data_IF_466963927434
#
_entry.id   IF_466963927434
#
_cell.length_a   1.000
_cell.length_b   1.000
_cell.length_c   1.000
_cell.angle_alpha   90.00
_cell.angle_beta   90.00
_cell.angle_gamma   90.00
#
_symmetry.space_group_name_H-M   'P 1'
#
loop_
_entity.id
_entity.type
_entity.pdbx_description
1 polymer ?
#
# COMPACT_ATOMS: atom_id res chain seq x y z
N UNK A 1 21.45 -2.55 -2.82
CA UNK A 1 20.40 -2.75 -3.89
C UNK A 1 20.47 -4.54 -3.75
N UNK A 2 19.02 -5.38 -3.42
CA UNK A 2 18.38 -6.34 -2.99
C UNK A 2 18.19 -7.38 -4.90
N UNK A 3 18.51 -8.18 -5.41
CA UNK A 3 18.22 -8.99 -6.51
C UNK A 3 17.45 -10.13 -6.45
N UNK A 4 15.92 -10.40 -6.69
CA UNK A 4 15.46 -11.44 -6.47
C UNK A 4 14.91 -12.34 -7.66
N UNK A 5 14.66 -13.57 -7.92
CA UNK A 5 14.13 -13.79 -8.71
C UNK A 5 13.06 -14.52 -8.29
N UNK A 6 11.84 -14.08 -8.72
CA UNK A 6 10.28 -14.30 -8.21
C UNK A 6 9.44 -14.85 -9.36
N UNK A 7 8.37 -16.22 -9.09
CA UNK A 7 7.58 -16.37 -10.00
C UNK A 7 6.11 -15.81 -9.38
N UNK A 8 5.95 -15.94 -10.63
CA UNK A 8 4.11 -15.11 -10.51
C UNK A 8 4.12 -13.62 -9.83
N UNK A 9 4.98 -12.98 -9.88
CA UNK A 9 5.20 -11.93 -9.89
C UNK A 9 5.37 -10.37 -10.42
N UNK A 10 4.32 -9.52 -10.49
CA UNK A 10 4.51 -8.13 -11.38
C UNK A 10 4.31 -6.89 -10.78
N UNK A 11 5.45 -6.54 -10.99
CA UNK A 11 5.37 -4.99 -10.43
C UNK A 11 4.10 -4.06 -11.01
N UNK A 12 4.21 -4.42 -12.44
CA UNK A 12 3.06 -3.41 -13.12
C UNK A 12 1.17 -3.66 -12.57
N UNK A 13 1.32 -5.42 -12.70
CA UNK A 13 -0.06 -5.35 -12.23
C UNK A 13 -0.21 -5.45 -10.69
N UNK A 14 0.63 -5.47 -9.76
CA UNK A 14 0.45 -4.66 -8.79
C UNK A 14 0.18 -3.35 -8.45
N UNK A 15 1.04 -2.12 -8.97
CA UNK A 15 0.46 -1.24 -9.49
C UNK A 15 -0.27 -0.70 -9.52
N UNK A 16 -0.99 -1.60 -10.95
CA UNK A 16 -2.48 -1.50 -11.36
C UNK A 16 -3.50 -1.75 -10.87
N UNK A 17 -3.28 -2.85 -9.99
CA UNK A 17 -4.56 -3.37 -9.06
C UNK A 17 -5.22 -2.70 -8.03
N UNK A 18 -4.74 -1.24 -7.83
CA UNK A 18 -5.61 -0.51 -6.68
C UNK A 18 -5.66 -0.54 -5.20
N UNK A 19 -4.45 -1.60 -5.18
CA UNK A 19 -4.46 -1.98 -3.67
C UNK A 19 -3.67 -1.11 -2.86
N UNK A 20 -2.70 -0.49 -3.79
CA UNK A 20 -2.07 0.97 -2.58
C UNK A 20 -1.92 2.16 -3.67
N UNK A 21 -2.35 3.00 -3.19
CA UNK A 21 -2.39 4.87 -4.03
C UNK A 21 -0.74 5.51 -3.80
N UNK A 22 0.07 4.81 -2.86
CA UNK A 22 1.23 5.58 -3.02
C UNK A 22 2.28 4.29 -3.52
N UNK A 23 1.75 4.24 -4.83
CA UNK A 23 2.63 3.13 -5.79
C UNK A 23 2.47 3.51 -7.05
N UNK A 24 3.51 3.96 -7.85
CA UNK A 24 3.18 4.36 -9.39
C UNK A 24 4.81 4.11 -10.10
N UNK A 25 4.56 4.35 -11.07
CA UNK A 25 5.92 4.15 -12.22
C UNK A 25 6.11 5.45 -12.43
N UNK A 26 7.84 4.98 -12.77
CA UNK A 26 8.03 6.81 -12.58
C UNK A 26 8.20 6.98 -14.37
N UNK A 27 9.12 7.94 -14.75
CA UNK A 27 9.36 8.24 -15.95
C UNK A 27 10.28 7.60 -16.99
N UNK A 28 11.45 6.55 -15.56
CA UNK A 28 12.61 5.37 -16.46
C UNK A 28 12.18 4.09 -16.27
N UNK A 29 10.73 3.94 -16.46
CA UNK A 29 9.96 2.90 -16.18
C UNK A 29 10.32 1.43 -14.95
N UNK A 30 10.97 2.49 -14.19
CA UNK A 30 11.25 1.99 -12.44
C UNK A 30 9.41 2.57 -11.82
N UNK A 31 9.61 1.55 -10.60
CA UNK A 31 8.51 1.73 -10.24
C UNK A 31 9.13 2.15 -8.79
N UNK A 32 8.18 3.67 -7.73
CA UNK A 32 8.28 3.58 -6.59
C UNK A 32 7.14 3.16 -5.36
N UNK A 33 6.95 2.75 -4.46
CA UNK A 33 6.37 2.51 -3.58
C UNK A 33 6.52 3.33 -2.34
N UNK A 34 5.42 3.76 -1.89
CA UNK A 34 5.30 4.01 0.26
C UNK A 34 5.06 3.58 0.94
N UNK A 35 5.67 2.64 1.40
CA UNK A 35 4.51 2.13 2.67
C UNK A 35 4.97 2.47 4.11
N UNK A 36 3.61 2.96 5.06
CA UNK A 36 3.59 3.93 5.76
C UNK A 36 4.94 4.63 6.22
N UNK A 37 6.13 4.80 6.36
CA UNK A 37 7.32 5.23 7.16
C UNK A 37 8.11 4.98 5.78
N UNK A 38 8.06 4.29 4.87
CA UNK A 38 8.81 3.07 4.34
C UNK A 38 9.28 3.61 2.95
N UNK A 39 10.36 3.99 1.97
CA UNK A 39 10.38 3.99 0.79
C UNK A 39 11.18 2.89 -0.27
N UNK A 40 10.94 2.65 -1.19
CA UNK A 40 11.74 1.99 -2.16
C UNK A 40 11.35 2.17 -3.36
N UNK A 41 12.01 2.11 -4.69
CA UNK A 41 12.49 1.86 -5.41
C UNK A 41 12.62 0.72 -6.37
N UNK A 42 12.31 0.08 -7.39
CA UNK A 42 12.19 -1.02 -8.00
C UNK A 42 12.16 -1.00 -9.27
N UNK A 43 13.06 -2.28 -9.81
CA UNK A 43 12.67 -2.30 -11.07
C UNK A 43 12.38 -4.09 -11.50
N UNK A 44 12.19 -4.45 -12.98
CA UNK A 44 11.97 -6.08 -12.74
C UNK A 44 11.67 -5.88 -14.68
N UNK A 45 12.70 -7.37 -14.96
CA UNK A 45 13.03 -7.35 -16.01
C UNK A 45 12.89 -9.23 -15.96
N UNK A 46 11.61 -9.48 -16.54
CA UNK A 46 11.20 -11.00 -16.64
C UNK A 46 10.88 -11.24 -15.26
N UNK A 47 11.54 -12.27 -14.57
CA UNK A 47 11.67 -12.55 -13.12
C UNK A 47 12.72 -12.42 -12.31
N UNK A 48 13.76 -11.32 -13.34
CA UNK A 48 14.36 -10.69 -12.33
C UNK A 48 14.24 -9.37 -12.01
N UNK A 49 13.47 -8.88 -10.30
CA UNK A 49 13.02 -8.26 -9.55
C UNK A 49 14.44 -7.42 -8.56
N UNK A 50 14.34 -6.31 -8.72
CA UNK A 50 15.42 -5.35 -8.56
C UNK A 50 15.27 -4.15 -7.11
N UNK A 51 15.36 -4.50 -5.72
CA UNK A 51 14.49 -3.68 -5.00
C UNK A 51 15.86 -2.83 -4.58
N UNK A 52 15.70 -1.41 -4.65
CA UNK A 52 16.93 -0.59 -4.21
C UNK A 52 16.65 -0.49 -2.49
N UNK A 53 17.37 -1.47 -1.85
CA UNK A 53 17.25 -1.26 -0.59
C UNK A 53 18.52 -2.83 -0.19
N UNK A 54 18.63 -2.27 1.04
CA UNK A 54 19.45 -3.42 1.96
C UNK A 54 18.37 -4.85 2.06
N UNK A 55 19.54 -6.27 2.07
CA UNK A 55 18.93 -7.46 2.24
C UNK A 55 18.21 -7.42 3.40
N UNK A 56 18.94 -6.97 4.32
CA UNK A 56 18.19 -6.87 5.64
C UNK A 56 16.40 -6.03 5.07
N UNK A 57 16.77 -5.12 5.06
CA UNK A 57 15.53 -4.27 4.78
C UNK A 57 14.46 -5.25 4.02
N UNK A 58 15.06 -5.71 2.89
CA UNK A 58 14.13 -6.63 2.30
C UNK A 58 13.60 -8.26 2.69
N UNK A 59 13.95 -8.39 4.01
CA UNK A 59 13.94 -9.15 4.60
C UNK A 59 13.13 -8.97 5.49
N UNK A 60 13.28 -8.26 6.35
CA UNK A 60 12.30 -7.58 7.44
C UNK A 60 10.98 -7.04 7.25
N UNK A 61 10.97 -6.28 6.05
CA UNK A 61 9.54 -5.52 5.98
C UNK A 61 9.24 -5.77 4.00
N UNK A 62 10.25 -5.69 3.22
CA UNK A 62 9.41 -5.49 1.78
C UNK A 62 9.26 -7.08 1.15
N UNK A 63 10.06 -8.07 1.88
CA UNK A 63 9.65 -9.72 1.39
C UNK A 63 7.67 -9.77 1.80
N UNK A 64 8.01 -9.43 3.07
CA UNK A 64 6.54 -9.31 3.81
C UNK A 64 5.49 -8.65 3.12
N UNK A 65 5.53 -7.51 2.76
CA UNK A 65 4.50 -6.50 2.32
C UNK A 65 4.44 -6.94 1.29
N UNK A 66 5.15 -7.48 0.12
CA UNK A 66 4.75 -7.98 -1.63
C UNK A 66 4.32 -9.44 -1.16
N UNK A 67 3.83 -10.03 -0.19
CA UNK A 67 3.35 -11.49 -0.31
C UNK A 67 4.33 -12.44 -0.80
N UNK A 68 5.35 -12.27 -0.86
CA UNK A 68 6.56 -13.19 -1.55
C UNK A 68 6.39 -14.40 -1.05
N UNK A 69 6.41 -14.87 -0.10
CA UNK A 69 6.14 -16.21 0.78
C UNK A 69 4.99 -17.07 0.20
N UNK A 70 4.17 -16.68 0.21
CA UNK A 70 2.78 -17.15 -0.50
C UNK A 70 3.41 -17.80 -1.81
N UNK A 71 2.92 -18.79 -2.34
CA UNK A 71 2.93 -19.53 -3.17
C UNK A 71 1.71 -19.93 -4.66
N UNK A 72 1.57 -18.54 -5.20
CA UNK A 72 0.20 -18.24 -5.67
C UNK A 72 0.30 -19.16 -6.59
N UNK A 73 0.87 -20.14 -7.36
CA UNK A 73 0.88 -20.56 -8.48
C UNK A 73 0.35 -22.05 -7.64
N UNK A 74 0.47 -22.49 -6.76
CA UNK A 74 -0.14 -23.66 -5.87
C UNK A 74 -1.52 -23.42 -5.61
N UNK A 75 -1.61 -22.15 -5.12
CA UNK A 75 -3.32 -20.89 -5.54
C UNK A 75 -4.02 -21.36 -6.45
N UNK A 76 -3.59 -20.71 -7.78
CA UNK A 76 -3.79 -21.44 -9.19
C UNK A 76 -3.69 -22.27 -9.97
N UNK A 77 -3.25 -23.57 -9.20
CA UNK A 77 -3.28 -24.45 -9.31
C UNK A 77 -4.26 -25.83 -8.35
N UNK A 78 -5.63 -24.61 -7.84
CA UNK A 78 -6.55 -25.26 -7.10
C UNK A 78 -7.58 -25.10 -8.03
N UNK A 79 -7.48 -24.30 -8.98
CA UNK A 79 -8.68 -23.21 -9.76
C UNK A 79 -9.10 -24.80 -11.05
N UNK A 80 -10.50 -25.05 -10.79
CA UNK A 80 -10.84 -25.76 -11.46
C UNK A 80 -10.75 -25.76 -13.06
N UNK A 81 -10.13 -26.35 -14.06
CA UNK A 81 -9.96 -25.90 -15.32
C UNK A 81 -11.40 -25.59 -16.07
N UNK A 82 -12.10 -26.39 -16.12
CA UNK A 82 -13.48 -26.34 -16.73
C UNK A 82 -14.07 -24.38 -16.14
N UNK A 83 -14.14 -24.02 -15.06
CA UNK A 83 -14.16 -22.51 -14.96
C UNK A 83 -13.09 -21.65 -15.89
N UNK A 84 -13.92 -21.20 -17.20
CA UNK A 84 -13.17 -20.34 -18.01
C UNK A 84 -13.38 -19.38 -17.68
N UNK A 85 -13.89 -18.74 -16.39
CA UNK A 85 -13.95 -17.03 -16.22
C UNK A 85 -12.71 -17.26 -15.07
N UNK A 86 -12.46 -17.81 -14.02
CA UNK A 86 -11.61 -18.06 -13.20
C UNK A 86 -10.17 -18.30 -13.66
N UNK A 87 -9.70 -19.28 -15.00
CA UNK A 87 -8.98 -19.88 -15.67
C UNK A 87 -8.43 -18.45 -16.72
N UNK A 88 -9.02 -17.53 -17.05
CA UNK A 88 -9.03 -16.55 -17.71
C UNK A 88 -8.87 -15.02 -16.52
N UNK A 89 -9.14 -14.79 -15.60
CA UNK A 89 -8.86 -14.33 -14.47
C UNK A 89 -7.39 -14.39 -14.00
N UNK A 90 -6.77 -15.82 -13.95
CA UNK A 90 -5.24 -15.95 -13.40
C UNK A 90 -4.16 -15.79 -14.68
N UNK A 91 -4.46 -16.21 -15.63
CA UNK A 91 -4.10 -15.41 -17.04
C UNK A 91 -3.80 -14.21 -16.92
N UNK A 92 -4.58 -13.59 -17.12
CA UNK A 92 -4.67 -12.09 -17.23
C UNK A 92 -4.03 -11.32 -15.89
N UNK A 93 -4.01 -11.65 -14.38
CA UNK A 93 -3.68 -11.02 -13.35
C UNK A 93 -2.36 -12.31 -12.78
N UNK A 94 -1.93 -13.40 -13.35
CA UNK A 94 -0.89 -14.07 -12.99
C UNK A 94 0.09 -13.62 -12.16
N UNK A 95 0.28 -11.92 -12.07
CA UNK A 95 1.71 -11.71 -11.32
C UNK A 95 1.49 -10.50 -10.17
N UNK A 96 -0.31 -10.57 -10.03
CA UNK A 96 -1.05 -9.63 -8.99
C UNK A 96 -0.50 -10.22 -7.46
N UNK A 97 -0.14 -9.55 -6.70
CA UNK A 97 0.21 -10.14 -5.22
C UNK A 97 -1.09 -9.33 -4.03
N UNK A 98 -1.62 -9.93 -3.25
CA UNK A 98 -2.22 -9.30 -2.32
C UNK A 98 -1.04 -8.60 -1.00
N UNK A 99 -1.05 -7.22 -1.09
CA UNK A 99 0.20 -6.14 -0.74
C UNK A 99 -0.21 -6.43 0.86
N UNK A 100 0.79 -7.13 1.56
CA UNK A 100 0.20 -6.87 3.38
C UNK A 100 1.06 -5.35 3.82
N UNK A 101 -0.27 -4.05 3.83
CA UNK A 101 0.21 -2.93 4.14
C UNK A 101 -0.71 -2.40 5.21
N UNK A 102 0.20 -1.44 6.08
CA UNK A 102 -0.30 -0.95 7.81
C UNK A 102 -1.81 -1.04 7.70
N UNK A 103 -1.81 -1.43 8.66
CA UNK A 103 -3.58 -1.35 9.30
C UNK A 103 -4.24 0.10 9.17
N UNK A 104 -3.49 0.97 9.57
CA UNK A 104 -3.48 2.49 9.54
C UNK A 104 -3.86 3.09 8.32
N UNK A 105 -3.18 3.08 7.73
CA UNK A 105 -2.81 3.39 6.16
C UNK A 105 -4.16 3.11 5.19
N UNK A 106 -4.35 1.47 5.68
CA UNK A 106 -5.60 1.18 4.36
C UNK A 106 -7.00 1.30 5.35
N UNK A 107 -6.88 1.52 6.59
CA UNK A 107 -8.19 2.36 6.97
C UNK A 107 -8.81 3.63 6.31
N UNK A 108 -7.17 4.50 6.82
CA UNK A 108 -7.87 5.76 5.92
C UNK A 108 -7.50 5.93 5.35
N UNK A 109 -6.93 5.60 3.90
CA UNK A 109 -7.52 5.22 2.66
C UNK A 109 -8.62 4.87 1.53
N UNK A 110 -8.90 3.65 2.61
CA UNK A 110 -10.23 3.38 2.33
C UNK A 110 -11.29 4.28 2.64
N UNK A 111 -11.20 5.22 3.90
CA UNK A 111 -12.47 6.18 4.14
C UNK A 111 -12.38 7.43 3.39
N UNK A 112 -11.12 7.48 2.58
CA UNK A 112 -10.94 8.63 1.22
C UNK A 112 -11.40 7.74 -0.03
N UNK A 113 -11.46 6.50 -0.16
CA UNK A 113 -11.78 5.87 -1.22
C UNK A 113 -13.53 5.98 -1.64
N UNK A 114 -14.09 6.22 -0.55
CA UNK A 114 -15.70 5.90 0.03
C UNK A 114 -16.17 7.03 -1.53
N UNK A 115 -17.28 6.66 -2.52
CA UNK A 115 -17.36 7.10 -3.32
C UNK A 115 -16.75 8.23 -3.94
N UNK A 116 -15.43 7.86 -4.74
CA UNK A 116 -14.25 8.61 -5.10
C UNK A 116 -13.76 7.81 -6.01
N UNK A 117 -12.92 8.76 -7.13
CA UNK A 117 -12.01 8.13 -8.19
C UNK A 117 -11.08 7.77 -7.97
N UNK A 118 -9.67 6.91 -8.29
CA UNK A 118 -8.63 6.77 -8.15
C UNK A 118 -7.63 7.71 -8.02
N UNK A 119 -7.81 9.07 -9.20
CA UNK A 119 -7.06 10.34 -9.41
C UNK A 119 -7.51 11.08 -8.48
N UNK A 120 -8.24 11.14 -7.99
CA UNK A 120 -8.58 12.46 -6.52
C UNK A 120 -8.32 11.60 -5.24
N UNK A 121 -8.28 10.24 -4.85
CA UNK A 121 -8.18 9.51 -4.17
C UNK A 121 -6.44 9.88 -3.79
N UNK A 122 -5.65 9.16 -4.88
CA UNK A 122 -4.35 9.81 -4.91
C UNK A 122 -3.09 11.04 -4.30
N UNK A 123 -4.34 11.81 -5.03
CA UNK A 123 -4.46 13.57 -4.71
C UNK A 123 -5.00 13.69 -3.18
N UNK A 124 -5.54 12.78 -2.54
CA UNK A 124 -6.10 13.73 -1.20
C UNK A 124 -4.70 12.94 -0.10
N UNK A 125 -4.48 11.34 -0.66
CA UNK A 125 -2.93 10.81 0.14
C UNK A 125 -2.10 11.30 0.18
N UNK A 126 -1.87 11.97 -0.94
CA UNK A 126 -0.28 13.03 -1.09
C UNK A 126 -0.97 13.94 -0.49
N UNK A 127 -1.80 14.82 -0.66
CA UNK A 127 -2.15 16.11 0.49
C UNK A 127 -2.09 16.06 1.84
N UNK A 128 -2.70 15.11 2.26
CA UNK A 128 -2.53 14.60 3.77
C UNK A 128 -1.15 13.98 4.62
N UNK A 129 -1.15 13.68 3.44
CA UNK A 129 0.66 13.68 3.80
C UNK A 129 2.03 14.36 3.47
N UNK A 130 1.68 15.11 2.66
CA UNK A 130 2.12 16.29 2.57
C UNK A 130 1.83 16.95 3.77
N UNK A 131 0.86 17.29 4.15
CA UNK A 131 1.13 18.25 5.16
C UNK A 131 0.87 17.83 6.45
N UNK A 132 0.79 16.64 6.99
CA UNK A 132 0.98 16.16 8.17
C UNK A 132 1.61 14.53 8.78
N UNK A 133 2.61 14.42 7.17
CA UNK A 133 3.33 13.33 7.38
C UNK A 133 4.78 13.73 7.66
N UNK A 134 5.68 13.23 8.49
CA UNK A 134 7.03 13.05 8.53
C UNK A 134 7.57 12.90 7.48
N UNK A 135 8.47 14.29 7.47
CA UNK A 135 9.20 14.01 5.87
C UNK A 135 10.77 13.13 6.58
N UNK A 136 10.79 12.47 5.41
CA UNK A 136 12.28 11.44 5.50
C UNK A 136 12.64 11.94 4.42
N UNK A 137 14.39 11.08 4.53
CA UNK A 137 15.38 10.94 2.64
C UNK A 137 15.08 9.39 3.20
N UNK A 138 14.62 8.33 1.98
CA UNK A 138 15.49 8.12 1.26
C UNK A 138 17.14 7.67 1.42
N UNK A 139 17.78 6.35 0.73
CA UNK A 139 19.12 5.86 1.58
C UNK A 139 19.71 6.07 -0.16
N UNK A 140 18.74 7.09 -0.99
CA UNK A 140 19.33 7.54 -2.38
C UNK A 140 19.23 8.59 -2.53
N UNK A 141 18.33 9.32 -0.93
CA UNK A 141 18.82 10.70 -1.11
C UNK A 141 17.61 11.93 -1.61
N UNK A 142 16.30 10.69 -1.88
CA UNK A 142 15.02 11.35 -2.14
C UNK A 142 14.49 11.53 -0.91
N UNK A 143 13.79 12.51 -1.05
CA UNK A 143 12.92 13.08 -0.02
C UNK A 143 11.37 12.69 -0.21
N UNK A 144 10.68 12.25 0.91
CA UNK A 144 9.49 11.70 0.89
C UNK A 144 8.48 12.11 2.21
N UNK A 145 7.26 11.90 1.88
CA UNK A 145 6.58 12.08 3.12
C UNK A 145 6.01 10.68 3.73
N UNK A 146 6.37 10.52 4.93
CA UNK A 146 5.60 9.37 5.64
C UNK A 146 4.37 9.49 5.70
N UNK A 147 3.36 8.51 5.93
CA UNK A 147 1.96 8.37 6.17
C UNK A 147 1.94 8.80 7.51
N UNK A 148 0.94 10.28 7.81
CA UNK A 148 0.75 10.48 9.64
C UNK A 148 0.30 9.13 9.69
N UNK A 149 0.79 9.46 11.68
CA UNK A 149 0.45 8.37 12.32
C UNK A 149 -0.97 8.90 13.16
N UNK A 150 -1.97 8.28 13.72
CA UNK A 150 -3.40 9.09 14.86
C UNK A 150 -3.23 9.90 15.41
N UNK A 151 -1.53 9.72 16.34
CA UNK A 151 -1.45 10.93 17.01
C UNK A 151 -1.06 12.39 16.26
N UNK A 152 -0.49 12.10 14.63
CA UNK A 152 -0.77 13.51 14.03
C UNK A 152 -1.45 14.00 13.70
N UNK A 153 -2.72 13.56 13.33
CA UNK A 153 -4.02 13.36 13.22
C UNK A 153 -5.31 13.77 14.32
N UNK A 154 -4.78 13.78 15.31
CA UNK A 154 -5.81 13.53 16.48
C UNK A 154 -6.15 15.20 17.22
N UNK A 155 -5.46 16.32 17.22
CA UNK A 155 -5.29 17.65 17.08
C UNK A 155 -6.35 18.24 16.31
N UNK A 156 -6.17 17.70 14.84
CA UNK A 156 -7.12 18.53 13.91
C UNK A 156 -8.32 18.43 14.26
N UNK A 157 -9.48 19.74 13.21
CA UNK A 157 -10.28 19.31 12.73
C UNK A 157 -11.20 19.33 11.40
N UNK A 158 -12.26 19.41 11.50
CA UNK A 158 -12.77 18.99 10.06
C UNK A 158 -12.46 19.63 8.65
N UNK A 159 -12.42 20.72 9.21
CA UNK A 159 -11.26 21.68 8.38
C UNK A 159 -10.17 22.39 7.66
N UNK A 160 -9.60 21.57 8.78
CA UNK A 160 -7.88 20.89 8.62
C UNK A 160 -8.15 20.25 7.24
N UNK A 161 -8.69 18.96 7.53
CA UNK A 161 -8.66 17.99 6.45
C UNK A 161 -9.27 18.56 4.78
N UNK A 162 -10.36 19.43 5.04
CA UNK A 162 -10.90 20.06 4.01
C UNK A 162 -10.04 20.52 3.17
N UNK A 163 -8.91 21.12 3.54
CA UNK A 163 -7.66 21.52 2.65
C UNK A 163 -6.97 20.52 1.99
N UNK A 164 -6.94 19.36 2.95
CA UNK A 164 -6.29 18.08 1.76
C UNK A 164 -7.27 17.56 0.81
N UNK A 165 -8.50 18.23 0.63
CA UNK A 165 -9.49 17.99 -0.47
C UNK A 165 -10.28 17.07 -0.21
N UNK A 166 -10.24 16.22 0.78
CA UNK A 166 -11.14 15.34 1.69
C UNK A 166 -12.54 15.16 1.32
N UNK A 167 -13.12 16.79 1.61
CA UNK A 167 -14.15 17.15 1.47
C UNK A 167 -15.25 16.21 2.81
N UNK A 168 -16.17 15.91 2.99
CA UNK A 168 -17.15 15.71 3.94
C UNK A 168 -16.49 13.73 4.50
N UNK A 169 -15.61 13.58 3.99
CA UNK A 169 -14.40 12.28 4.78
C UNK A 169 -13.88 12.79 5.55
N UNK A 170 -13.48 14.42 5.80
CA UNK A 170 -12.45 14.68 6.94
C UNK A 170 -12.85 14.38 8.09
N UNK A 171 -14.41 14.28 8.52
CA UNK A 171 -15.02 14.06 9.49
C UNK A 171 -14.67 12.43 10.14
N UNK A 172 -14.70 11.54 8.86
CA UNK A 172 -14.36 10.59 9.18
C UNK A 172 -12.98 9.81 9.81
N UNK A 173 -12.03 10.72 8.80
CA UNK A 173 -10.27 10.60 9.05
C UNK A 173 -10.14 11.28 10.47
N UNK A 174 -10.70 12.57 10.80
CA UNK A 174 -10.19 12.80 12.12
C UNK A 174 -11.05 12.06 13.34
N UNK A 175 -12.22 11.60 13.14
CA UNK A 175 -12.88 10.84 14.31
C UNK A 175 -12.41 9.52 14.55
N UNK A 176 -11.79 9.04 13.39
CA UNK A 176 -11.28 7.58 13.75
C UNK A 176 -9.69 7.81 13.88
N UNK A 177 -8.76 8.74 13.58
CA UNK A 177 -7.52 8.85 14.09
C UNK A 177 -7.73 9.37 16.19
N UNK A 178 -9.03 10.04 16.16
CA UNK A 178 -9.08 10.21 17.51
C UNK A 178 -9.31 9.29 18.47
N UNK A 179 -10.35 8.08 17.78
CA UNK A 179 -10.69 6.64 18.45
C UNK A 179 -9.88 6.19 18.19
N UNK A 180 -8.62 5.54 17.59
CA UNK A 180 -7.09 4.83 17.45
C UNK A 180 -6.61 5.20 18.91
N UNK A 181 -6.29 6.94 18.60
CA UNK A 181 -4.94 7.54 19.38
C UNK A 181 -5.75 7.76 20.87
N UNK A 182 -6.69 7.10 21.28
CA UNK A 182 -7.65 6.89 22.63
C UNK A 182 -7.82 5.43 23.06
N UNK A 183 -6.83 5.06 22.31
CA UNK A 183 -7.34 3.32 22.42
C UNK A 183 -8.67 2.81 22.45
N UNK A 184 -9.91 3.33 21.92
CA UNK A 184 -11.36 3.12 21.54
C UNK A 184 -10.99 1.81 20.28
N UNK A 185 -10.29 2.32 19.38
CA UNK A 185 -10.06 1.23 18.76
C UNK A 185 -8.99 0.63 18.52
N UNK A 186 -8.71 -0.29 18.98
CA UNK A 186 -6.80 -1.43 19.56
C UNK A 186 -6.89 -2.41 17.36
N UNK A 187 -6.07 -1.42 16.87
CA UNK A 187 -5.39 -1.51 15.82
C UNK A 187 -4.55 -3.04 15.68
N UNK A 188 -4.39 -3.54 17.00
CA UNK A 188 -3.27 -4.51 17.82
C UNK A 188 -4.28 -5.55 17.66
N UNK A 189 -5.44 -5.27 18.20
CA UNK A 189 -6.07 -6.17 17.99
C UNK A 189 -6.85 -6.89 16.64
N UNK A 190 -7.61 -5.85 15.78
CA UNK A 190 -7.93 -6.27 14.59
C UNK A 190 -6.86 -6.65 13.63
N UNK A 191 -5.57 -6.22 13.85
CA UNK A 191 -3.97 -6.87 12.96
C UNK A 191 -4.66 -8.31 13.70
N UNK A 192 -4.22 -8.73 14.70
CA UNK A 192 -4.65 -10.32 15.20
C UNK A 192 -5.98 -11.20 14.60
N UNK A 193 -7.00 -10.47 14.16
CA UNK A 193 -7.99 -11.23 13.75
C UNK A 193 -8.26 -11.86 13.11
N UNK A 194 -7.91 -13.50 12.53
CA UNK A 194 -7.75 -14.52 11.71
C UNK A 194 -9.17 -14.44 11.24
N UNK A 195 -9.31 -13.99 9.88
CA UNK A 195 -10.87 -13.96 9.25
C UNK A 195 -10.24 -14.97 8.44
N UNK A 196 -10.71 -16.54 8.90
CA UNK A 196 -10.97 -17.64 7.71
C UNK A 196 -12.35 -17.39 6.53
N UNK A 197 -11.68 -17.10 5.97
CA UNK A 197 -12.10 -17.78 4.68
C UNK A 197 -12.56 -18.63 4.43
#
# INVERSE_FOLDING_TARGET
>A
MTEKILENFSIAQICESGQCFRMEEMQDGRYRVIAGNRYLELEQQGKVVRFDCSEVEYQNFWRHYFDIETDYGVIAAQINPNDRYLTAAVQTAWGVRILNQDLWEMIVTFLISQQNNIVRIRRCIKNICEAYGETKTASNGVSYYAFPTPEALVGLEEDDLMACNLGYRSKYVVRTAKAVASDEVDLEWIGSLNFKV
#
